data_IF_143658569758
#
_entry.id   IF_143658569758
#
_cell.length_a   1.000
_cell.length_b   1.000
_cell.length_c   1.000
_cell.angle_alpha   90.00
_cell.angle_beta   90.00
_cell.angle_gamma   90.00
#
_symmetry.space_group_name_H-M   'P 1'
#
loop_
_entity.id
_entity.type
_entity.pdbx_description
1 polymer ?
#
# COMPACT_ATOMS: atom_id res chain seq x y z
N UNK A 1 -10.10 1.51 -26.52
CA UNK A 1 -9.23 1.84 -27.19
C UNK A 1 -8.97 2.93 -26.80
N UNK A 2 -7.74 3.32 -26.25
CA UNK A 2 -7.15 4.28 -25.33
C UNK A 2 -6.57 5.46 -26.90
N UNK A 3 -7.37 6.27 -26.47
CA UNK A 3 -7.61 7.64 -27.53
C UNK A 3 -6.38 8.28 -27.56
N UNK A 4 -5.73 8.85 -26.40
CA UNK A 4 -4.46 9.69 -26.54
C UNK A 4 -3.55 8.68 -24.97
N UNK A 5 -3.00 7.53 -26.26
CA UNK A 5 -1.88 6.91 -25.16
C UNK A 5 -0.50 8.01 -24.95
N UNK A 6 -0.64 7.93 -23.34
CA UNK A 6 0.95 8.83 -23.15
C UNK A 6 2.05 8.50 -23.57
N UNK A 7 2.86 9.42 -23.52
CA UNK A 7 4.42 8.70 -24.01
C UNK A 7 4.95 7.85 -23.37
N UNK A 8 5.17 6.42 -23.51
CA UNK A 8 6.06 6.08 -22.28
C UNK A 8 7.76 5.85 -22.35
N UNK A 9 8.16 5.66 -21.35
CA UNK A 9 9.67 6.26 -21.95
C UNK A 9 10.27 5.08 -22.76
N UNK A 10 11.70 5.05 -23.05
CA UNK A 10 12.06 4.23 -23.85
C UNK A 10 11.44 3.86 -24.95
N UNK A 11 10.37 4.38 -25.45
CA UNK A 11 9.51 4.07 -26.71
C UNK A 11 8.76 2.62 -26.08
N UNK A 12 8.77 2.56 -25.29
CA UNK A 12 7.40 1.42 -24.80
C UNK A 12 6.05 1.51 -25.31
N UNK A 13 5.38 0.66 -25.29
CA UNK A 13 4.37 0.36 -25.67
C UNK A 13 3.27 0.80 -24.61
N UNK A 14 3.42 -0.17 -23.78
CA UNK A 14 2.95 -0.17 -22.48
C UNK A 14 3.67 -0.08 -20.99
N UNK A 15 2.98 0.12 -19.91
CA UNK A 15 4.13 -0.10 -18.80
C UNK A 15 3.11 -1.22 -17.87
N UNK A 16 3.65 -1.98 -16.86
CA UNK A 16 3.01 -2.52 -15.92
C UNK A 16 3.55 -2.32 -14.56
N UNK A 17 2.82 -2.14 -13.80
CA UNK A 17 3.16 -2.22 -12.11
C UNK A 17 2.74 -3.08 -11.53
N UNK A 18 3.36 -4.04 -10.88
CA UNK A 18 2.82 -5.22 -9.94
C UNK A 18 3.10 -4.54 -9.04
N UNK A 19 2.34 -4.76 -7.91
CA UNK A 19 2.65 -4.19 -6.66
C UNK A 19 1.52 -5.27 -5.46
N UNK A 20 2.20 -5.30 -4.21
CA UNK A 20 1.48 -5.83 -3.19
C UNK A 20 1.21 -5.00 -1.83
N UNK A 21 -0.01 -5.38 -1.45
CA UNK A 21 -0.11 -4.82 0.15
C UNK A 21 0.41 -5.70 0.78
N UNK A 22 0.70 -6.12 2.12
CA UNK A 22 1.39 -6.44 3.02
C UNK A 22 0.50 -5.90 4.33
N UNK A 23 -0.80 -6.16 4.34
CA UNK A 23 -1.73 -6.07 5.58
C UNK A 23 -1.34 -6.83 6.63
N UNK A 24 -1.28 -8.24 6.50
CA UNK A 24 -1.22 -9.59 7.28
C UNK A 24 -1.95 -8.87 8.64
N UNK A 25 -1.87 -9.15 9.74
CA UNK A 25 -3.07 -9.58 10.85
C UNK A 25 -3.08 -8.01 11.02
N UNK A 26 -2.66 -7.01 10.88
CA UNK A 26 -3.28 -5.88 10.87
C UNK A 26 -4.53 -5.43 10.50
N UNK A 27 -4.99 -6.37 9.95
CA UNK A 27 -6.37 -6.22 9.69
C UNK A 27 -7.36 -6.86 10.28
N UNK A 28 -6.96 -7.58 11.76
CA UNK A 28 -7.64 -8.08 12.56
C UNK A 28 -7.62 -7.24 13.99
N UNK A 29 -6.19 -6.59 13.75
CA UNK A 29 -6.40 -5.59 15.09
C UNK A 29 -6.95 -4.54 15.14
N UNK A 30 -7.06 -3.90 13.62
CA UNK A 30 -7.90 -2.31 13.03
C UNK A 30 -9.72 -2.47 13.40
N UNK A 31 -9.89 -4.14 13.16
CA UNK A 31 -11.20 -4.48 12.77
C UNK A 31 -11.72 -4.83 14.62
N UNK A 32 -10.97 -4.89 14.83
CA UNK A 32 -11.52 -6.03 16.50
C UNK A 32 -9.98 -5.46 17.42
N UNK A 33 -10.13 -3.84 17.74
CA UNK A 33 -9.68 -3.70 18.61
C UNK A 33 -9.39 -4.25 19.98
N UNK A 34 -10.23 -4.74 20.42
CA UNK A 34 -10.49 -5.01 21.98
C UNK A 34 -10.25 -6.86 21.85
N UNK A 35 -10.68 -7.49 20.94
CA UNK A 35 -10.78 -8.87 20.92
C UNK A 35 -9.41 -9.38 19.87
N UNK A 36 -9.30 -8.51 19.08
CA UNK A 36 -8.23 -9.09 17.52
C UNK A 36 -7.35 -10.16 18.24
N UNK A 37 -7.25 -10.11 19.23
CA UNK A 37 -5.22 -11.36 19.95
C UNK A 37 -6.25 -12.66 20.42
N UNK A 38 -7.08 -12.83 20.53
CA UNK A 38 -8.08 -13.78 20.66
C UNK A 38 -8.50 -14.65 19.18
N UNK A 39 -8.31 -13.98 18.38
CA UNK A 39 -8.44 -14.80 16.81
C UNK A 39 -7.69 -15.33 16.30
N UNK A 40 -7.10 -16.23 17.04
CA UNK A 40 -6.08 -16.94 16.77
C UNK A 40 -5.78 -17.09 15.28
N UNK A 41 -7.26 -18.22 14.76
CA UNK A 41 -7.14 -18.60 13.71
C UNK A 41 -7.24 -17.66 12.50
N UNK A 42 -7.70 -16.18 12.23
CA UNK A 42 -7.38 -15.03 11.59
C UNK A 42 -6.42 -15.01 11.95
N UNK A 43 -5.35 -14.65 12.59
CA UNK A 43 -4.09 -14.30 13.01
C UNK A 43 -3.28 -15.27 12.35
N UNK A 44 -3.29 -16.72 12.73
CA UNK A 44 -2.58 -17.61 11.59
C UNK A 44 -2.60 -17.33 10.34
N UNK A 45 -3.65 -17.36 9.40
CA UNK A 45 -3.75 -17.10 8.26
C UNK A 45 -2.86 -15.79 7.62
N UNK A 46 -3.37 -14.84 8.54
CA UNK A 46 -2.77 -13.47 7.46
C UNK A 46 -1.20 -13.18 7.80
N UNK A 47 -1.11 -13.88 9.02
CA UNK A 47 0.48 -13.88 9.42
C UNK A 47 1.60 -15.08 7.91
N UNK A 48 0.76 -15.58 7.28
CA UNK A 48 1.16 -16.32 5.87
C UNK A 48 2.05 -15.75 5.07
N UNK A 49 1.32 -14.21 5.19
CA UNK A 49 2.26 -13.17 3.82
C UNK A 49 3.36 -12.84 4.38
N UNK A 50 3.80 -11.96 5.25
CA UNK A 50 5.03 -11.88 6.00
C UNK A 50 5.95 -12.98 6.29
N UNK A 51 5.60 -14.48 6.72
CA UNK A 51 6.65 -15.04 7.32
C UNK A 51 6.69 -16.32 6.21
N UNK A 52 5.98 -16.26 5.17
CA UNK A 52 6.19 -17.11 3.95
C UNK A 52 6.01 -16.75 2.47
N UNK A 53 5.19 -15.54 2.41
CA UNK A 53 4.61 -15.59 0.82
C UNK A 53 5.57 -14.38 0.42
N UNK A 54 6.03 -13.39 1.18
CA UNK A 54 7.18 -12.07 0.93
C UNK A 54 8.09 -12.72 0.28
N UNK A 55 9.12 -14.33 0.77
CA UNK A 55 9.96 -14.55 0.56
C UNK A 55 9.43 -14.93 -0.96
N UNK A 56 8.58 -16.11 -0.87
CA UNK A 56 8.34 -16.16 -2.15
C UNK A 56 8.28 -15.85 -3.75
N UNK A 57 7.24 -14.33 -3.26
CA UNK A 57 6.86 -13.68 -4.07
C UNK A 57 8.59 -12.57 -4.62
N UNK A 58 9.14 -12.37 -3.29
CA UNK A 58 10.80 -12.14 -4.04
C UNK A 58 11.38 -12.78 -4.87
N UNK A 59 11.72 -13.83 -4.26
CA UNK A 59 12.21 -15.28 -5.21
C UNK A 59 12.05 -15.01 -6.89
N UNK A 60 10.29 -14.62 -6.29
CA UNK A 60 9.88 -15.25 -8.25
C UNK A 60 10.12 -14.63 -8.91
N UNK A 61 9.93 -12.80 -8.42
CA UNK A 61 9.69 -11.67 -9.18
C UNK A 61 11.37 -11.87 -9.07
N UNK A 62 12.66 -11.81 -8.83
CA UNK A 62 13.68 -11.62 -8.68
C UNK A 62 14.59 -12.62 -10.09
N UNK A 63 13.66 -13.43 -10.22
CA UNK A 63 14.00 -14.61 -11.61
C UNK A 63 13.50 -14.59 -12.54
N UNK A 64 12.54 -13.49 -12.46
CA UNK A 64 11.89 -12.40 -14.03
C UNK A 64 12.77 -11.49 -14.18
N UNK A 65 13.79 -10.77 -13.23
CA UNK A 65 14.10 -9.41 -13.28
C UNK A 65 13.46 -8.35 -13.04
N UNK A 66 11.89 -8.76 -12.38
CA UNK A 66 11.15 -7.79 -11.97
C UNK A 66 11.06 -6.78 -10.79
N UNK A 67 11.26 -5.74 -10.59
CA UNK A 67 11.12 -4.86 -9.31
C UNK A 67 9.94 -4.27 -8.61
N UNK A 68 9.37 -4.32 -7.88
CA UNK A 68 7.62 -4.05 -7.72
C UNK A 68 7.82 -3.44 -6.27
N UNK A 69 6.59 -2.55 -6.17
CA UNK A 69 6.22 -1.83 -4.49
C UNK A 69 5.33 -2.75 -4.61
N UNK A 70 5.85 -2.65 -2.90
CA UNK A 70 5.02 -3.08 -1.37
C UNK A 70 4.91 -2.25 -0.86
N UNK A 71 3.16 -1.72 -0.77
CA UNK A 71 2.49 -0.90 0.31
C UNK A 71 2.28 -1.58 1.81
N UNK A 72 2.76 -1.34 2.53
CA UNK A 72 2.81 -2.07 3.88
C UNK A 72 2.45 -0.77 5.09
N UNK A 73 1.08 -1.50 5.19
CA UNK A 73 0.76 -0.52 7.00
C UNK A 73 2.14 -0.84 8.05
N UNK A 74 2.78 0.44 8.40
CA UNK A 74 3.73 0.77 9.29
C UNK A 74 3.81 -0.31 10.51
N UNK A 75 2.65 -0.50 11.21
CA UNK A 75 2.62 -1.29 12.36
C UNK A 75 3.10 -2.72 11.74
N UNK A 76 2.73 -3.19 10.25
CA UNK A 76 3.24 -4.59 10.04
C UNK A 76 4.72 -4.24 10.04
N UNK A 77 5.70 -2.93 9.31
CA UNK A 77 6.92 -2.70 9.11
C UNK A 77 7.86 -3.42 10.97
N UNK A 78 7.18 -2.37 11.77
CA UNK A 78 7.41 -2.53 13.23
C UNK A 78 6.90 -4.27 14.20
N UNK A 79 6.29 -5.11 12.93
CA UNK A 79 6.02 -6.48 13.31
C UNK A 79 6.79 -7.46 12.52
N UNK A 80 6.78 -7.02 11.52
CA UNK A 80 7.57 -8.39 10.40
C UNK A 80 9.13 -7.74 10.30
N UNK A 81 9.87 -7.65 10.92
CA UNK A 81 11.39 -6.38 10.49
C UNK A 81 11.86 -7.68 9.80
N UNK A 82 11.78 -9.24 9.51
CA UNK A 82 12.39 -9.92 8.55
C UNK A 82 11.91 -10.49 7.19
N UNK A 83 10.47 -9.69 7.31
CA UNK A 83 9.75 -9.67 5.87
C UNK A 83 10.38 -8.29 4.83
N UNK A 84 10.24 -6.94 5.93
CA UNK A 84 10.46 -6.03 5.13
C UNK A 84 12.45 -6.33 4.88
N UNK A 85 13.07 -6.72 5.51
CA UNK A 85 14.61 -7.04 5.12
C UNK A 85 14.76 -7.43 3.88
N UNK A 86 14.04 -8.39 3.99
CA UNK A 86 13.88 -9.59 2.38
C UNK A 86 13.63 -8.77 1.01
N UNK A 87 12.30 -7.76 1.55
CA UNK A 87 11.86 -6.80 0.22
C UNK A 87 13.03 -5.92 0.39
N UNK A 88 13.57 -4.99 1.23
CA UNK A 88 14.87 -4.27 0.43
C UNK A 88 16.14 -5.24 0.20
N UNK A 89 16.22 -5.98 0.33
CA UNK A 89 17.42 -6.45 -0.05
C UNK A 89 17.10 -7.36 -1.63
N UNK A 90 15.77 -7.38 -1.92
CA UNK A 90 15.30 -7.93 -3.05
C UNK A 90 15.51 -6.60 -4.17
N UNK A 91 15.83 -5.25 -3.20
CA UNK A 91 15.84 -3.85 -3.89
C UNK A 91 14.29 -3.40 -4.51
N UNK A 92 13.16 -3.65 -3.80
CA UNK A 92 11.81 -3.30 -3.85
C UNK A 92 11.65 -2.43 -3.67
N UNK A 93 10.83 -1.36 -3.47
CA UNK A 93 10.39 -0.37 -2.98
C UNK A 93 9.12 -0.59 -1.70
N UNK A 94 9.45 -0.31 -0.72
CA UNK A 94 8.39 -0.15 0.23
C UNK A 94 7.47 1.33 0.39
N UNK A 95 6.30 1.27 0.09
CA UNK A 95 5.61 2.48 0.11
C UNK A 95 4.34 2.61 1.33
N UNK A 96 3.73 3.60 1.60
CA UNK A 96 3.06 3.95 2.38
C UNK A 96 1.71 3.07 2.73
N UNK A 97 1.01 2.28 3.58
CA UNK A 97 -0.50 2.36 3.40
C UNK A 97 -1.01 2.20 5.12
N UNK A 98 -0.97 3.35 5.94
CA UNK A 98 -1.33 3.98 6.67
C UNK A 98 -0.11 3.07 7.83
N UNK A 99 -0.86 2.99 8.85
CA UNK A 99 -0.34 2.92 10.09
C UNK A 99 -0.46 1.51 10.58
N UNK A 100 -1.84 1.33 11.26
CA UNK A 100 -2.72 0.25 11.59
C UNK A 100 -3.61 -0.50 10.26
N UNK A 101 -3.31 0.73 9.05
CA UNK A 101 -4.96 0.21 7.80
C UNK A 101 -6.15 0.84 7.96
N UNK A 102 -5.46 2.14 8.72
CA UNK A 102 -6.80 2.98 9.09
C UNK A 102 -7.22 3.73 7.90
N UNK A 103 -8.93 3.79 8.16
CA UNK A 103 -9.66 4.54 6.52
C UNK A 103 -9.62 5.54 6.64
N UNK A 104 -9.12 7.02 6.11
CA UNK A 104 -8.85 7.66 5.74
C UNK A 104 -10.46 8.45 5.65
N UNK A 105 -11.12 8.47 4.91
CA UNK A 105 -12.36 8.89 5.09
C UNK A 105 -13.22 8.85 6.59
N UNK A 106 -12.32 7.61 7.50
CA UNK A 106 -13.27 7.63 9.07
C UNK A 106 -12.59 8.32 10.10
N UNK A 107 -11.51 9.33 9.86
CA UNK A 107 -10.48 10.03 10.66
C UNK A 107 -11.00 10.53 10.46
N UNK A 108 -10.61 11.96 11.34
CA UNK A 108 -11.05 13.28 11.51
C UNK A 108 -9.84 13.84 11.34
N UNK A 109 -10.12 15.34 10.79
CA UNK A 109 -8.92 15.97 10.60
C UNK A 109 -7.34 15.76 10.90
N UNK A 110 -7.43 15.67 12.40
CA UNK A 110 -6.42 15.37 13.20
C UNK A 110 -5.40 14.18 13.46
N UNK A 111 -6.23 13.17 13.12
CA UNK A 111 -6.28 12.00 13.55
C UNK A 111 -5.56 11.34 12.00
N UNK A 112 -6.10 11.99 11.05
CA UNK A 112 -5.52 11.68 9.22
C UNK A 112 -3.84 12.22 9.05
N UNK A 113 -3.67 13.33 10.21
CA UNK A 113 -2.48 14.01 9.82
C UNK A 113 -1.54 12.79 10.65
N UNK A 114 -1.58 12.81 12.15
CA UNK A 114 -1.18 12.20 13.46
C UNK A 114 -0.77 10.40 12.48
N UNK A 115 -1.51 9.84 12.23
CA UNK A 115 -1.17 8.84 11.52
C UNK A 115 -0.39 8.26 10.01
N UNK A 116 -0.79 9.34 9.48
CA UNK A 116 0.15 9.71 8.10
C UNK A 116 1.26 10.05 8.74
N UNK A 117 1.43 11.08 9.59
CA UNK A 117 2.64 11.28 10.00
C UNK A 117 3.82 10.33 10.62
N UNK A 118 2.99 9.39 11.56
CA UNK A 118 3.45 8.46 12.32
C UNK A 118 3.94 7.31 11.60
N UNK A 119 3.15 7.02 10.65
CA UNK A 119 4.18 5.77 9.14
C UNK A 119 5.21 6.83 8.82
N UNK A 120 5.02 7.50 8.18
CA UNK A 120 6.27 7.98 7.42
C UNK A 120 7.14 7.79 8.67
N UNK A 121 7.01 8.26 9.81
CA UNK A 121 8.66 8.11 10.81
C UNK A 121 8.98 6.53 10.98
N UNK A 122 7.78 5.63 11.20
CA UNK A 122 8.39 4.36 10.98
C UNK A 122 8.77 3.97 9.87
N UNK A 123 8.40 4.07 8.32
CA UNK A 123 9.26 3.68 7.05
C UNK A 123 10.09 4.50 7.13
N UNK A 124 10.81 5.65 7.49
CA UNK A 124 12.04 6.35 7.47
C UNK A 124 12.63 5.81 8.37
N UNK A 125 12.51 4.87 9.51
CA UNK A 125 13.73 4.50 10.47
C UNK A 125 13.78 3.00 9.91
N UNK A 126 13.07 2.53 9.48
CA UNK A 126 13.08 1.07 8.60
C UNK A 126 14.06 1.29 7.52
N UNK A 127 13.67 1.91 6.79
CA UNK A 127 14.41 2.26 5.47
C UNK A 127 15.51 3.32 4.87
N UNK A 128 15.89 3.89 5.75
CA UNK A 128 16.31 5.34 5.86
C UNK A 128 15.77 6.08 4.93
N UNK A 129 14.88 5.88 4.03
CA UNK A 129 14.24 6.94 3.41
C UNK A 129 12.64 7.65 3.09
N UNK A 130 12.16 8.24 2.93
CA UNK A 130 10.68 8.78 3.01
C UNK A 130 10.31 7.78 2.38
N UNK A 131 8.67 7.90 1.71
CA UNK A 131 8.38 6.98 1.26
C UNK A 131 7.76 7.89 0.18
N UNK A 132 8.21 7.27 -1.03
CA UNK A 132 7.19 8.26 -2.52
C UNK A 132 6.42 7.53 -2.74
N UNK A 133 5.42 6.77 -2.64
CA UNK A 133 4.64 6.32 -2.64
C UNK A 133 3.24 6.12 -2.03
N UNK A 134 1.74 6.05 -1.88
CA UNK A 134 1.01 6.09 -0.99
C UNK A 134 0.14 5.07 -1.73
N UNK A 135 -0.96 4.45 -0.88
CA UNK A 135 -2.44 3.51 -1.12
C UNK A 135 -2.46 3.83 0.04
N UNK A 136 -4.11 4.32 0.07
CA UNK A 136 -4.86 4.31 0.82
C UNK A 136 -5.61 2.85 1.49
N UNK A 137 -5.70 2.61 2.57
CA UNK A 137 -6.24 1.42 2.94
C UNK A 137 -7.83 1.21 2.46
N UNK A 138 -7.70 -0.07 1.71
CA UNK A 138 -9.22 0.01 0.94
C UNK A 138 -9.42 0.79 0.24
N UNK A 139 -8.51 1.47 -0.66
CA UNK A 139 -8.85 2.91 -1.88
C UNK A 139 -9.20 3.79 -1.09
N UNK A 140 -9.61 3.64 0.00
CA UNK A 140 -10.34 4.57 1.12
C UNK A 140 -10.03 6.13 1.16
N UNK A 141 -9.72 6.57 -0.19
CA UNK A 141 -9.57 8.36 -0.10
C UNK A 141 -9.97 8.94 0.37
N UNK A 142 -10.04 9.71 1.23
CA UNK A 142 -10.68 11.11 1.84
C UNK A 142 -10.16 12.03 1.12
N UNK A 143 -11.21 13.53 1.11
CA UNK A 143 -11.15 14.83 0.44
C UNK A 143 -9.96 15.34 0.61
N UNK A 144 -9.03 14.96 1.70
CA UNK A 144 -8.24 15.94 2.29
C UNK A 144 -6.93 14.91 1.46
N UNK A 145 -7.09 13.32 1.42
CA UNK A 145 -6.07 12.66 1.60
C UNK A 145 -4.61 13.16 0.07
N UNK A 146 -4.93 13.88 -0.85
CA UNK A 146 -4.33 14.23 -2.61
C UNK A 146 -3.45 15.47 -1.66
N UNK A 147 -3.60 16.43 -1.00
CA UNK A 147 -3.06 17.49 -0.28
C UNK A 147 -2.73 17.27 1.11
N UNK A 148 -2.40 16.56 1.41
CA UNK A 148 -1.99 15.27 2.83
C UNK A 148 -0.79 15.11 2.26
N UNK A 149 -0.59 14.32 0.94
CA UNK A 149 0.42 13.39 0.74
C UNK A 149 1.38 14.74 -0.23
N UNK A 150 0.99 15.60 -0.77
CA UNK A 150 1.57 16.39 -1.48
C UNK A 150 2.33 17.32 -0.61
N UNK A 151 1.68 17.72 0.75
CA UNK A 151 2.42 18.77 1.32
C UNK A 151 3.64 17.82 2.24
N UNK A 152 3.57 16.67 2.28
CA UNK A 152 4.58 16.02 2.85
C UNK A 152 5.34 15.78 1.72
N UNK A 153 5.40 15.48 0.10
CA UNK A 153 6.58 15.58 -0.62
C UNK A 153 6.10 14.11 -1.10
N UNK A 154 4.75 13.66 -1.05
CA UNK A 154 4.62 11.93 -1.57
C UNK A 154 4.65 12.35 -3.41
N UNK A 155 5.43 11.42 -4.06
CA UNK A 155 5.55 11.58 -5.58
C UNK A 155 4.26 11.45 -6.37
N UNK A 156 3.64 9.82 -5.90
CA UNK A 156 2.86 9.63 -6.02
C UNK A 156 1.37 8.94 -4.99
N UNK A 157 -0.03 8.73 -5.76
CA UNK A 157 -0.58 7.53 -5.67
C UNK A 157 -1.63 7.05 -6.06
N UNK A 158 -1.62 5.31 -5.63
CA UNK A 158 -2.23 4.47 -6.30
C UNK A 158 -3.57 3.96 -5.65
N UNK A 159 -4.25 5.10 -5.21
CA UNK A 159 -5.61 4.47 -4.96
C UNK A 159 -7.21 4.55 -5.26
N UNK A 160 -7.07 5.74 -6.27
CA UNK A 160 -7.90 5.96 -7.31
C UNK A 160 -8.04 4.92 -8.98
N UNK A 161 -9.30 4.99 -9.52
CA UNK A 161 -9.51 4.19 -10.11
C UNK A 161 -10.24 4.70 -11.42
N UNK A 162 -10.03 6.51 -11.93
CA UNK A 162 -10.20 7.29 -12.97
C UNK A 162 -10.07 7.27 -14.51
N UNK A 163 -9.19 5.76 -14.14
CA UNK A 163 -8.30 5.79 -15.50
C UNK A 163 -8.02 4.95 -15.93
N UNK A 164 -7.43 4.13 -16.93
CA UNK A 164 -5.99 3.21 -17.89
C UNK A 164 -5.12 3.60 -17.36
N UNK A 165 -4.81 4.66 -17.65
CA UNK A 165 -3.17 5.48 -17.96
C UNK A 165 -3.15 6.25 -16.41
N UNK A 166 -1.85 6.80 -16.20
CA UNK A 166 -1.60 7.78 -15.10
C UNK A 166 -1.77 8.67 -15.13
N UNK A 167 -2.66 9.57 -14.03
CA UNK A 167 -2.89 10.92 -14.58
C UNK A 167 -2.05 12.01 -13.41
N UNK A 168 -2.41 13.34 -13.42
CA UNK A 168 -1.96 14.12 -12.71
C UNK A 168 -3.67 14.70 -11.23
N UNK A 169 -3.19 14.33 -10.10
CA UNK A 169 -4.03 14.73 -9.38
C UNK A 169 -3.78 16.65 -8.92
N UNK A 170 -4.53 17.51 -8.85
CA UNK A 170 -4.08 18.91 -8.44
C UNK A 170 -4.49 19.42 -7.08
N UNK A 171 -3.48 19.46 -6.66
CA UNK A 171 -3.21 19.70 -5.07
C UNK A 171 -3.35 20.90 -4.63
N UNK A 172 -3.45 21.27 -3.81
CA UNK A 172 -3.92 23.12 -3.24
C UNK A 172 -1.96 23.32 -3.41
N UNK A 173 -1.09 22.73 -2.55
CA UNK A 173 -0.30 22.55 -3.01
C UNK A 173 1.10 21.69 -3.79
N UNK A 174 1.06 21.94 -5.10
CA UNK A 174 2.14 21.36 -6.10
C UNK A 174 0.59 20.41 -6.98
N UNK A 175 1.32 18.94 -6.83
CA UNK A 175 0.37 18.08 -7.63
C UNK A 175 1.10 16.33 -7.73
N UNK A 176 0.17 15.59 -7.28
CA UNK A 176 0.47 14.17 -7.05
C UNK A 176 0.50 13.23 -8.14
N UNK A 177 1.44 12.66 -8.69
CA UNK A 177 0.63 11.69 -9.94
C UNK A 177 -0.04 10.38 -9.21
N UNK A 178 -1.42 10.12 -10.00
CA UNK A 178 -2.18 8.90 -9.57
C UNK A 178 -1.37 7.63 -10.83
N UNK A 179 -1.26 6.91 -10.19
CA UNK A 179 -1.15 5.43 -11.10
C UNK A 179 -2.56 4.51 -10.36
N UNK A 180 -3.42 4.80 -11.36
CA UNK A 180 -4.41 3.98 -11.55
C UNK A 180 -4.79 2.42 -10.95
N UNK A 181 -5.69 2.02 -10.10
CA UNK A 181 -5.80 0.73 -9.61
C UNK A 181 -7.35 0.78 -9.94
N UNK A 182 -7.73 -0.68 -10.09
CA UNK A 182 -8.74 -0.88 -9.92
C UNK A 182 -9.08 -2.41 -9.23
N UNK A 183 -10.12 -2.63 -8.69
CA UNK A 183 -10.80 -3.96 -7.88
C UNK A 183 -10.76 -5.05 -8.86
N UNK A 184 -11.14 -5.06 -9.90
CA UNK A 184 -11.02 -5.90 -10.89
C UNK A 184 -9.59 -6.62 -10.96
N UNK A 185 -8.66 -5.58 -10.49
CA UNK A 185 -7.09 -6.59 -10.90
C UNK A 185 -6.88 -6.62 -9.53
N UNK A 186 -7.14 -6.17 -8.51
CA UNK A 186 -6.87 -6.80 -6.99
C UNK A 186 -7.25 -8.21 -6.59
N UNK A 187 -6.69 -8.78 -6.05
CA UNK A 187 -7.09 -10.50 -5.86
C UNK A 187 -8.05 -10.48 -4.07
N UNK A 188 -8.11 -9.17 -3.56
CA UNK A 188 -8.77 -9.20 -2.23
C UNK A 188 -10.25 -9.65 -2.74
N UNK A 189 -10.80 -8.90 -3.85
CA UNK A 189 -12.43 -9.03 -4.01
C UNK A 189 -12.42 -10.39 -4.71
N UNK A 190 -11.88 -11.04 -5.25
CA UNK A 190 -11.77 -12.36 -5.53
C UNK A 190 -12.00 -13.47 -4.59
N UNK A 191 -10.77 -13.18 -4.11
CA UNK A 191 -10.38 -15.00 -3.17
C UNK A 191 -10.90 -14.18 -1.29
N UNK A 192 -11.37 -13.45 -0.72
CA UNK A 192 -12.04 -13.10 0.45
C UNK A 192 -13.22 -12.70 0.60
N UNK A 193 -14.10 -13.76 1.21
CA UNK A 193 -15.46 -13.81 0.85
C UNK A 193 -15.95 -13.05 2.04
N UNK A 194 -15.22 -12.58 3.24
CA UNK A 194 -15.70 -12.15 4.27
C UNK A 194 -14.50 -11.24 4.80
N UNK A 195 -15.68 -9.67 5.19
CA UNK A 195 -14.30 -9.04 6.02
C UNK A 195 -13.79 -9.39 7.98
N UNK A 196 -14.99 -10.52 7.99
CA UNK A 196 -14.88 -10.86 9.29
C UNK A 196 -13.42 -11.50 9.81
N UNK A 197 -13.21 -12.26 8.90
CA UNK A 197 -12.25 -13.20 8.95
C UNK A 197 -12.62 -14.24 10.12
N UNK A 198 -14.04 -14.42 10.28
CA UNK A 198 -14.21 -15.74 11.50
C UNK A 198 -14.60 -17.14 10.48
N UNK A 199 -13.67 -18.05 10.70
CA UNK A 199 -13.89 -19.04 9.38
C UNK A 199 -13.98 -19.95 10.81
#
# INVERSE_FOLDING_TARGET
MIRNPIPWPNGARCAACVTFDMDADSLIHIGHPTDGHSRVSAISMLQYGPKVAITRIVDSYAALGIKQTFFIPAWCIERYPEAVETILEGGHEIAHHGYLHEHPRELDDAEEEYWLDRAIDVIVRATGRRPRGWRAPLYNFSHRSADLLAARGFVYDASLMGDDQPYLLQCAKGQLVELPSHWGLDDWPQYVQSMDLDY
#
